data_IF_041206965483
#
_entry.id   IF_041206965483
#
_cell.length_a   1.000
_cell.length_b   1.000
_cell.length_c   1.000
_cell.angle_alpha   90.00
_cell.angle_beta   90.00
_cell.angle_gamma   90.00
#
_symmetry.space_group_name_H-M   'P 1'
#
loop_
_entity.id
_entity.type
_entity.pdbx_description
1 polymer ?
#
# COMPACT_ATOMS: atom_id res chain seq x y z
N UNK A 1 29.43 -17.35 14.38
CA UNK A 1 29.10 -15.93 13.45
C UNK A 1 27.89 -16.62 12.26
N UNK A 2 26.72 -15.95 13.25
CA UNK A 2 25.56 -16.33 12.24
C UNK A 2 24.45 -15.77 13.72
N UNK A 3 23.38 -14.46 13.11
CA UNK A 3 22.77 -13.90 11.99
C UNK A 3 22.50 -12.41 12.32
N UNK A 4 23.17 -11.25 11.85
CA UNK A 4 22.47 -10.08 11.57
C UNK A 4 21.41 -9.92 11.16
N UNK A 5 20.37 -10.74 11.42
CA UNK A 5 19.15 -10.56 10.74
C UNK A 5 17.61 -9.07 11.15
N UNK A 6 18.60 -8.01 10.25
CA UNK A 6 17.46 -7.03 10.31
C UNK A 6 17.89 -6.25 8.84
N UNK A 7 16.45 -6.55 8.22
CA UNK A 7 15.76 -5.49 8.17
C UNK A 7 14.68 -5.15 6.88
N UNK A 8 13.07 -5.45 7.40
CA UNK A 8 12.87 -6.07 8.44
C UNK A 8 12.93 -7.99 7.67
N UNK A 9 12.16 -8.82 8.76
CA UNK A 9 12.14 -10.08 8.01
C UNK A 9 10.85 -10.20 7.53
N UNK A 10 10.52 -10.07 6.64
CA UNK A 10 9.04 -10.57 5.46
C UNK A 10 9.30 -12.17 5.67
N UNK A 11 8.05 -13.10 6.33
CA UNK A 11 8.33 -14.33 5.96
C UNK A 11 8.08 -14.62 4.53
N UNK A 12 8.90 -15.63 4.31
CA UNK A 12 9.17 -16.15 3.24
C UNK A 12 7.25 -17.02 2.25
N UNK A 13 6.58 -17.00 2.87
CA UNK A 13 5.03 -17.85 2.83
C UNK A 13 3.96 -16.51 2.83
N UNK A 14 4.34 -15.69 3.10
CA UNK A 14 3.89 -14.38 2.70
C UNK A 14 3.33 -13.87 1.48
N UNK A 15 1.83 -13.77 1.39
CA UNK A 15 1.85 -13.53 -0.31
C UNK A 15 2.27 -12.09 -0.78
N UNK A 16 2.67 -12.31 -2.21
CA UNK A 16 3.30 -10.90 -2.61
C UNK A 16 3.17 -11.06 -4.31
N UNK A 17 2.79 -10.05 -4.32
CA UNK A 17 2.88 -9.09 -5.64
C UNK A 17 3.80 -7.81 -5.87
N UNK A 18 3.79 -7.54 -7.54
CA UNK A 18 4.48 -6.22 -7.76
C UNK A 18 3.57 -5.21 -8.01
N UNK A 19 3.78 -4.43 -7.18
CA UNK A 19 2.86 -3.02 -7.14
C UNK A 19 2.27 -2.44 -7.89
N UNK A 20 2.84 -2.36 -9.19
CA UNK A 20 2.18 -2.22 -10.90
C UNK A 20 1.88 -3.21 -11.79
N UNK A 21 1.79 -4.60 -11.13
CA UNK A 21 1.17 -5.80 -11.48
C UNK A 21 -0.17 -5.46 -12.08
N UNK A 22 -0.62 -5.20 -13.01
CA UNK A 22 -1.91 -5.83 -13.60
C UNK A 22 -2.26 -6.84 -13.84
N UNK A 23 -3.36 -7.44 -13.53
CA UNK A 23 -3.63 -9.16 -13.59
C UNK A 23 -4.24 -9.19 -15.37
N UNK A 24 -4.14 -9.59 -16.08
CA UNK A 24 -3.89 -10.16 -17.70
C UNK A 24 -5.81 -10.25 -17.69
N UNK A 25 -5.83 -11.39 -17.02
CA UNK A 25 -8.11 -11.88 -17.16
C UNK A 25 -8.02 -11.97 -15.73
N UNK A 26 -8.37 -10.83 -14.93
CA UNK A 26 -9.09 -11.31 -13.58
C UNK A 26 -10.35 -11.45 -13.50
N UNK A 27 -10.87 -12.28 -12.63
CA UNK A 27 -12.23 -12.97 -12.53
C UNK A 27 -12.91 -11.66 -12.36
N UNK A 28 -14.42 -11.51 -13.19
CA UNK A 28 -15.15 -10.32 -12.76
C UNK A 28 -16.74 -10.89 -12.65
N UNK A 29 -17.26 -10.48 -12.16
CA UNK A 29 -19.15 -10.87 -11.42
C UNK A 29 -19.65 -11.04 -12.92
N UNK A 30 -20.24 -12.49 -12.27
CA UNK A 30 -21.03 -12.95 -13.79
C UNK A 30 -22.59 -12.31 -13.91
N UNK A 31 -23.08 -11.76 -13.17
CA UNK A 31 -23.91 -11.08 -13.11
C UNK A 31 -24.09 -9.43 -12.84
N UNK A 32 -24.78 -8.82 -13.84
CA UNK A 32 -25.27 -7.39 -13.24
C UNK A 32 -25.59 -7.04 -11.62
N UNK A 33 -25.14 -6.12 -11.42
CA UNK A 33 -25.64 -5.95 -9.92
C UNK A 33 -24.73 -6.57 -8.36
N UNK A 34 -24.16 -8.00 -9.43
CA UNK A 34 -23.06 -8.60 -7.66
C UNK A 34 -22.05 -7.66 -7.48
N UNK A 35 -22.05 -8.18 -6.71
CA UNK A 35 -20.69 -7.27 -5.89
C UNK A 35 -19.09 -7.56 -6.75
N UNK A 36 -18.41 -6.22 -7.67
CA UNK A 36 -17.48 -6.77 -8.21
C UNK A 36 -16.27 -5.59 -7.51
N UNK A 37 -15.05 -5.78 -6.58
CA UNK A 37 -14.94 -4.83 -5.99
C UNK A 37 -13.05 -5.11 -6.62
N UNK A 38 -13.00 -5.56 -8.37
CA UNK A 38 -12.00 -5.72 -8.87
C UNK A 38 -10.71 -6.22 -8.51
N UNK A 39 -9.59 -6.58 -8.71
CA UNK A 39 -8.65 -7.67 -7.75
C UNK A 39 -7.22 -6.41 -7.24
N UNK A 40 -7.74 -4.80 -7.43
CA UNK A 40 -6.46 -4.34 -6.40
C UNK A 40 -7.16 -4.04 -4.95
N UNK A 41 -6.66 -4.91 -4.38
CA UNK A 41 -6.87 -5.28 -3.09
C UNK A 41 -5.53 -5.86 -2.23
N UNK A 42 -5.92 -5.34 -0.44
CA UNK A 42 -5.05 -5.94 0.28
C UNK A 42 -5.55 -6.29 1.62
N UNK A 43 -4.39 -6.34 2.78
CA UNK A 43 -4.88 -6.81 3.81
C UNK A 43 -5.68 -5.76 4.94
N UNK A 44 -7.04 -5.96 4.80
CA UNK A 44 -7.42 -4.77 5.92
C UNK A 44 -6.78 -4.21 7.41
N UNK A 45 -7.53 -2.97 6.95
CA UNK A 45 -6.86 -1.81 8.20
C UNK A 45 -8.29 -1.62 9.53
N UNK A 46 -7.69 -2.21 10.83
CA UNK A 46 -9.18 -1.51 11.67
C UNK A 46 -9.75 -2.96 12.45
N UNK A 47 -9.79 -2.93 13.71
CA UNK A 47 -9.92 -4.38 14.74
C UNK A 47 -11.27 -4.71 14.58
N UNK A 48 -12.01 -5.70 15.46
CA UNK A 48 -12.80 -6.05 15.32
C UNK A 48 -14.26 -5.56 15.74
N UNK A 49 -15.50 -5.06 14.76
CA UNK A 49 -16.04 -3.88 15.21
C UNK A 49 -16.46 -2.55 15.02
N UNK A 50 -14.85 -2.55 14.22
CA UNK A 50 -14.39 -0.98 14.27
C UNK A 50 -15.13 -0.28 12.82
N UNK A 51 -14.85 -1.14 12.32
CA UNK A 51 -15.50 -1.03 10.38
C UNK A 51 -13.86 -1.02 9.98
N UNK A 52 -13.33 -1.58 8.91
CA UNK A 52 -11.80 -1.72 8.71
C UNK A 52 -11.86 -0.96 6.91
N UNK A 53 -11.12 -0.53 6.47
CA UNK A 53 -10.33 0.22 5.72
C UNK A 53 -9.54 -0.72 4.85
N UNK A 54 -9.61 -0.97 3.79
CA UNK A 54 -8.38 -2.01 2.89
C UNK A 54 -7.75 -1.09 2.05
N UNK A 55 -6.43 -0.73 2.14
CA UNK A 55 -5.10 -0.27 1.34
C UNK A 55 -5.00 -1.56 0.75
N UNK A 56 -4.79 -0.94 -1.06
CA UNK A 56 -4.54 -1.83 -1.92
C UNK A 56 -3.64 -2.46 -1.83
N UNK A 57 -2.41 -3.22 -2.97
CA UNK A 57 -1.08 -3.59 -3.07
C UNK A 57 -0.33 -2.51 -3.85
N UNK A 58 -1.27 -1.84 -4.41
CA UNK A 58 -0.62 -0.21 -5.11
C UNK A 58 -0.58 1.04 -4.28
N UNK A 59 -1.19 0.71 -2.97
CA UNK A 59 -0.93 1.45 -1.49
C UNK A 59 -1.82 2.23 -1.29
N UNK A 60 -2.92 2.30 -2.44
CA UNK A 60 -3.99 3.34 -2.28
C UNK A 60 -5.05 2.57 -1.26
N UNK A 61 -5.67 3.56 -0.95
CA UNK A 61 -6.91 3.30 0.33
C UNK A 61 -8.12 3.35 -0.50
N UNK A 62 -8.82 1.91 -0.19
CA UNK A 62 -9.93 1.60 -1.75
C UNK A 62 -10.75 0.84 -1.22
N UNK A 63 -10.83 0.28 -0.34
CA UNK A 63 -12.10 -0.73 0.34
C UNK A 63 -12.50 -0.36 1.26
N UNK A 64 -13.73 -0.03 1.60
CA UNK A 64 -14.20 0.98 2.64
C UNK A 64 -15.44 0.38 3.14
N UNK A 65 -15.58 -0.44 4.86
CA UNK A 65 -16.42 -0.94 5.59
C UNK A 65 -16.37 -0.20 7.01
N UNK A 66 -16.34 1.11 7.19
CA UNK A 66 -16.46 2.21 8.23
C UNK A 66 -17.89 1.97 8.80
N UNK A 67 -18.67 1.90 7.94
CA UNK A 67 -20.35 1.93 7.75
C UNK A 67 -20.27 0.87 8.14
N UNK A 68 -20.93 -0.25 9.13
CA UNK A 68 -21.02 -1.45 9.40
C UNK A 68 -22.03 -2.05 8.59
N UNK A 69 -22.10 -2.97 7.79
CA UNK A 69 -22.99 -3.72 7.07
C UNK A 69 -22.41 -3.09 5.58
N UNK A 70 -22.08 -2.27 5.45
CA UNK A 70 -21.88 -1.21 4.15
C UNK A 70 -20.37 -1.20 3.58
N UNK A 71 -20.35 -2.12 2.36
CA UNK A 71 -18.89 -1.93 1.70
C UNK A 71 -19.28 -1.34 0.39
N UNK A 72 -18.53 -0.15 0.43
CA UNK A 72 -17.74 0.49 -0.83
C UNK A 72 -16.57 0.11 -1.21
N UNK A 73 -16.61 0.43 -2.94
CA UNK A 73 -14.84 0.48 -3.54
C UNK A 73 -14.64 2.00 -4.19
N UNK A 74 -14.18 2.85 -3.95
CA UNK A 74 -13.67 4.21 -4.48
C UNK A 74 -12.67 4.20 -3.47
N UNK A 75 -11.03 5.30 -5.06
CA UNK A 75 -10.21 5.75 -4.08
C UNK A 75 -10.31 7.19 -3.42
N UNK A 76 -9.77 7.27 -2.44
CA UNK A 76 -9.79 8.59 -2.18
C UNK A 76 -8.19 9.27 -2.33
N UNK A 77 -7.98 9.65 -3.60
CA UNK A 77 -6.52 10.09 -4.00
C UNK A 77 -5.28 10.90 -2.73
N UNK A 78 -6.37 11.78 -2.36
CA UNK A 78 -5.31 12.30 -0.70
C UNK A 78 -4.59 11.27 0.40
N UNK A 79 -5.42 10.16 0.11
CA UNK A 79 -4.82 9.69 1.17
C UNK A 79 -4.00 8.44 0.78
N UNK A 80 -2.54 8.92 1.16
CA UNK A 80 -1.31 8.29 -0.10
C UNK A 80 -0.43 8.64 0.97
N UNK A 81 0.29 7.64 1.01
CA UNK A 81 2.18 8.07 1.56
C UNK A 81 3.02 8.81 0.52
N UNK A 82 4.12 9.95 0.48
CA UNK A 82 5.07 10.58 -0.37
C UNK A 82 6.15 10.30 0.41
N UNK A 83 7.41 10.62 -0.34
CA UNK A 83 8.61 10.54 0.27
C UNK A 83 9.01 11.72 -0.42
N UNK A 84 10.01 12.30 -0.04
CA UNK A 84 10.82 13.70 -0.08
C UNK A 84 12.27 12.92 -0.24
N UNK A 85 13.11 13.44 -1.01
CA UNK A 85 14.27 12.81 -0.87
C UNK A 85 15.83 13.82 -1.23
N UNK A 86 16.19 14.39 -0.72
CA UNK A 86 17.66 14.86 -0.44
C UNK A 86 18.93 14.54 -0.91
N UNK A 87 19.54 14.88 -2.03
CA UNK A 87 21.06 14.05 -2.13
C UNK A 87 22.01 14.63 -1.73
N UNK A 88 22.97 14.41 -1.80
CA UNK A 88 24.34 15.84 -0.80
C UNK A 88 24.56 16.62 -2.09
N UNK A 89 24.62 15.97 -3.52
CA UNK A 89 24.97 16.87 -4.22
C UNK A 89 23.27 18.17 -4.20
N UNK A 90 22.15 18.20 -3.45
CA UNK A 90 21.80 19.24 -3.78
C UNK A 90 20.26 19.47 -4.36
N UNK A 91 20.28 18.04 -4.77
CA UNK A 91 18.96 17.31 -6.27
C UNK A 91 17.98 17.04 -5.12
N UNK A 92 17.00 17.61 -5.17
CA UNK A 92 16.08 17.18 -4.46
C UNK A 92 14.73 16.16 -5.44
N UNK A 93 14.00 15.66 -4.72
CA UNK A 93 12.86 15.00 -5.63
C UNK A 93 11.64 13.91 -4.91
N UNK A 94 10.70 14.23 -4.58
CA UNK A 94 9.68 14.05 -3.85
C UNK A 94 8.21 13.29 -5.32
N UNK A 95 8.11 11.89 -4.45
CA UNK A 95 6.83 11.59 -5.05
C UNK A 95 5.90 10.66 -4.12
N UNK A 96 4.62 10.56 -4.63
CA UNK A 96 4.08 9.56 -4.20
C UNK A 96 4.20 8.18 -4.25
N UNK A 97 3.86 7.50 -3.05
CA UNK A 97 4.38 5.92 -3.37
C UNK A 97 3.26 4.66 -3.66
N UNK A 98 2.93 5.72 -4.84
CA UNK A 98 1.65 4.80 -5.80
C UNK A 98 1.84 5.02 -6.61
N UNK A 99 2.16 3.20 -7.56
CA UNK A 99 2.39 2.97 -9.24
C UNK A 99 1.84 4.25 -10.23
N UNK A 100 1.32 5.15 -10.41
CA UNK A 100 0.41 5.91 -11.01
C UNK A 100 -0.75 6.86 -10.14
N UNK A 101 -1.76 7.24 -10.64
CA UNK A 101 -2.86 7.74 -10.16
C UNK A 101 -3.61 6.51 -9.97
N UNK A 102 -4.19 6.77 -8.73
CA UNK A 102 -5.03 5.96 -7.87
C UNK A 102 -6.79 5.59 -8.69
N UNK A 103 -6.59 4.78 -9.54
CA UNK A 103 -7.32 4.81 -10.23
C UNK A 103 -8.46 3.07 -9.95
N UNK A 104 -9.64 2.99 -9.93
CA UNK A 104 -10.71 1.55 -9.40
C UNK A 104 -10.37 1.01 -10.41
N UNK A 105 -10.68 -0.63 -10.54
CA UNK A 105 -10.65 -1.48 -11.25
C UNK A 105 -12.04 -0.83 -12.53
N UNK A 106 -12.91 -0.08 -12.18
CA UNK A 106 -14.04 0.32 -13.14
C UNK A 106 -13.72 1.31 -13.57
N UNK A 107 -12.32 2.14 -13.38
CA UNK A 107 -12.20 3.56 -13.63
C UNK A 107 -10.64 3.59 -14.35
N UNK A 108 -10.41 2.91 -15.80
CA UNK A 108 -9.34 2.21 -16.57
C UNK A 108 -8.75 3.10 -16.91
N UNK A 109 -9.11 4.83 -17.07
CA UNK A 109 -8.59 6.27 -17.99
C UNK A 109 -8.49 6.94 -16.35
N UNK A 110 -7.24 7.32 -17.18
CA UNK A 110 -7.04 8.80 -15.74
C UNK A 110 -8.02 9.61 -16.32
N UNK A 111 -8.69 10.80 -15.32
CA UNK A 111 -9.47 12.05 -16.01
C UNK A 111 -9.07 12.90 -16.32
N UNK A 112 -9.72 13.68 -17.28
CA UNK A 112 -8.82 14.39 -18.06
C UNK A 112 -8.11 16.19 -16.92
N UNK A 113 -9.08 16.11 -15.42
CA UNK A 113 -8.51 16.75 -14.39
C UNK A 113 -8.63 16.40 -13.68
N UNK A 114 -7.46 15.46 -13.03
CA UNK A 114 -7.07 14.69 -11.81
C UNK A 114 -6.85 15.90 -10.72
N UNK A 115 -7.56 15.78 -9.69
CA UNK A 115 -7.66 16.19 -8.27
C UNK A 115 -5.94 15.78 -7.99
N UNK A 116 -4.80 16.62 -7.13
CA UNK A 116 -3.89 16.82 -6.56
C UNK A 116 -2.89 16.24 -8.41
N UNK A 117 -3.22 17.29 -9.44
CA UNK A 117 -2.93 17.15 -10.66
C UNK A 117 -1.28 17.55 -10.54
N UNK A 118 -0.79 18.40 -9.32
CA UNK A 118 0.48 18.47 -8.90
C UNK A 118 1.80 18.08 -8.55
N UNK A 119 1.05 17.09 -7.88
CA UNK A 119 1.59 15.95 -7.40
C UNK A 119 2.32 15.18 -8.06
N UNK A 120 3.95 14.44 -7.90
CA UNK A 120 4.30 13.56 -8.83
C UNK A 120 3.80 11.75 -8.73
N UNK A 121 2.80 11.66 -9.49
CA UNK A 121 2.57 10.25 -9.59
C UNK A 121 3.18 9.49 -10.35
N UNK A 122 4.06 9.89 -11.01
CA UNK A 122 4.96 9.30 -11.84
C UNK A 122 4.91 7.45 -11.65
N UNK A 123 4.78 6.88 -12.61
CA UNK A 123 5.33 5.44 -12.72
C UNK A 123 6.84 5.33 -12.78
N UNK A 124 7.18 4.43 -11.90
CA UNK A 124 8.35 4.52 -11.30
C UNK A 124 8.69 3.52 -9.85
N UNK A 125 7.60 2.85 -9.67
CA UNK A 125 7.16 1.68 -7.96
C UNK A 125 7.27 0.57 -8.58
N UNK A 126 7.70 0.63 -10.29
CA UNK A 126 7.36 -0.73 -10.95
C UNK A 126 8.11 -1.88 -10.06
N UNK A 127 9.59 -1.75 -9.31
CA UNK A 127 10.09 -2.67 -8.68
C UNK A 127 9.83 -2.83 -7.11
N UNK A 128 8.47 -1.93 -6.78
CA UNK A 128 8.14 -2.46 -5.46
C UNK A 128 7.36 -3.32 -5.51
N UNK A 129 7.20 -4.14 -4.03
CA UNK A 129 6.83 -5.81 -3.86
C UNK A 129 5.70 -5.04 -2.78
N UNK A 130 4.75 -5.69 -2.58
CA UNK A 130 3.39 -5.90 -1.81
C UNK A 130 3.77 -7.64 -1.04
N UNK A 131 3.37 -7.11 0.02
CA UNK A 131 3.36 -8.95 0.89
C UNK A 131 2.36 -8.73 2.00
N UNK A 132 1.78 -10.16 1.66
CA UNK A 132 0.07 -9.36 2.73
C UNK A 132 0.46 -11.12 3.26
N UNK A 133 0.42 -10.92 4.53
CA UNK A 133 -0.01 -12.02 6.17
C UNK A 133 -0.54 -11.48 7.26
N UNK A 134 -1.76 -11.60 6.94
CA UNK A 134 -3.10 -11.23 7.91
C UNK A 134 -2.29 -11.26 9.54
N UNK A 135 -2.34 -10.39 10.62
CA UNK A 135 -2.95 -9.09 10.28
C UNK A 135 -2.02 -8.21 10.10
N UNK A 136 -0.56 -8.38 9.20
CA UNK A 136 0.30 -7.69 8.74
C UNK A 136 0.25 -7.64 7.00
N UNK A 137 0.78 -6.84 6.84
CA UNK A 137 1.35 -6.01 5.39
C UNK A 137 2.15 -5.43 5.28
N UNK A 138 3.48 -5.50 4.38
CA UNK A 138 4.39 -4.85 3.89
C UNK A 138 4.40 -4.12 2.45
N UNK A 139 5.13 -2.78 2.24
CA UNK A 139 5.05 -2.48 0.73
C UNK A 139 6.53 -1.83 1.30
N UNK A 140 7.59 -3.16 0.03
CA UNK A 140 8.75 -3.21 0.01
C UNK A 140 8.81 -1.75 -1.38
N UNK A 141 9.76 -0.83 -1.14
CA UNK A 141 9.90 0.14 -2.16
C UNK A 141 11.25 -0.10 -2.36
N UNK A 142 12.44 -0.42 -3.74
CA UNK A 142 13.40 -0.34 -4.41
C UNK A 142 14.08 0.70 -4.15
N UNK A 143 15.00 0.90 -3.79
CA UNK A 143 16.10 2.26 -4.26
C UNK A 143 16.40 2.11 -5.99
N UNK A 144 16.14 3.37 -6.14
CA UNK A 144 16.98 3.79 -7.89
C UNK A 144 17.88 4.89 -7.56
N UNK A 145 18.29 5.71 -9.19
CA UNK A 145 19.05 6.20 -8.98
C UNK A 145 18.17 7.99 -8.18
N UNK A 146 17.27 8.09 -8.35
CA UNK A 146 16.63 9.36 -7.96
C UNK A 146 16.03 9.36 -6.69
N UNK A 147 15.86 7.87 -5.81
CA UNK A 147 15.61 7.70 -4.56
C UNK A 147 16.46 6.55 -4.52
N UNK A 148 17.45 6.75 -3.67
CA UNK A 148 18.84 6.02 -3.00
C UNK A 148 18.59 5.00 -2.35
N UNK A 149 17.15 5.74 -0.93
CA UNK A 149 17.46 4.94 -0.18
C UNK A 149 15.98 4.04 -0.10
N UNK A 150 16.39 2.67 0.07
CA UNK A 150 15.16 1.84 0.14
C UNK A 150 14.54 2.12 1.40
N UNK A 151 12.92 1.52 1.18
CA UNK A 151 12.26 1.92 1.97
C UNK A 151 10.98 0.59 2.45
N UNK A 152 10.73 0.61 3.27
CA UNK A 152 9.84 -0.55 3.91
C UNK A 152 8.75 0.02 5.11
N UNK A 153 7.62 -0.31 4.46
CA UNK A 153 6.35 0.04 5.45
C UNK A 153 5.72 -1.18 6.13
N UNK A 154 6.06 -1.43 7.13
CA UNK A 154 4.81 -2.50 7.98
C UNK A 154 3.74 -1.73 7.90
N UNK A 155 2.45 -1.96 7.69
CA UNK A 155 0.64 -1.85 8.44
C UNK A 155 0.93 -2.92 9.14
N UNK A 156 -0.25 -2.65 9.67
CA UNK A 156 -1.15 -3.79 10.77
C UNK A 156 -2.06 -3.00 11.54
N UNK A 157 -3.36 -3.83 12.23
CA UNK A 157 -4.06 -3.36 13.29
C UNK A 157 -3.89 -4.60 14.04
N UNK A 158 -3.94 -4.32 14.96
CA UNK A 158 -3.52 -4.88 16.67
C UNK A 158 -4.57 -6.10 16.56
N UNK A 159 -4.82 -7.41 15.69
CA UNK A 159 -5.56 -8.33 16.01
C UNK A 159 -5.12 -9.65 16.55
N UNK A 160 -5.03 -9.86 17.91
CA UNK A 160 -4.62 -10.74 18.78
C UNK A 160 -5.25 -11.70 19.31
N UNK A 161 -5.08 -13.05 19.19
CA UNK A 161 -6.15 -14.11 19.57
C UNK A 161 -6.15 -13.44 21.34
N UNK A 162 -7.38 -14.39 21.76
CA UNK A 162 -7.59 -13.85 22.94
C UNK A 162 -7.22 -12.30 23.87
N UNK A 163 -7.30 -11.69 22.78
CA UNK A 163 -7.24 -10.18 23.52
C UNK A 163 -8.74 -9.78 22.78
N UNK A 164 -9.52 -8.56 23.30
CA UNK A 164 -10.74 -8.25 23.44
C UNK A 164 -11.03 -6.95 23.52
N UNK A 165 -9.63 -6.43 23.90
CA UNK A 165 -9.61 -4.62 24.12
C UNK A 165 -8.60 -4.45 22.58
N UNK A 166 -7.38 -4.12 22.59
CA UNK A 166 -6.96 -4.04 20.92
C UNK A 166 -7.25 -4.66 20.35
N UNK A 167 -7.54 -5.70 20.31
CA UNK A 167 -8.65 -6.06 18.82
C UNK A 167 -9.46 -5.44 17.93
N UNK A 168 -9.71 -4.90 19.13
CA UNK A 168 -11.32 -4.02 19.05
C UNK A 168 -11.15 -2.50 18.40
N UNK A 169 -9.75 -2.18 18.61
CA UNK A 169 -9.62 -0.75 18.39
C UNK A 169 -10.00 -0.23 16.33
N UNK A 170 -10.21 0.90 16.29
CA UNK A 170 -10.39 1.70 15.29
C UNK A 170 -9.18 1.92 15.07
N UNK A 171 -7.66 1.54 14.67
CA UNK A 171 -6.60 1.94 14.78
C UNK A 171 -5.64 0.81 13.75
N UNK A 172 -5.05 1.46 12.84
CA UNK A 172 -4.17 0.92 12.30
C UNK A 172 -2.26 1.79 12.63
N UNK A 173 -1.28 1.07 12.11
CA UNK A 173 0.42 1.20 12.81
C UNK A 173 0.38 1.09 11.43
N UNK A 174 1.85 2.38 10.76
CA UNK A 174 2.36 2.02 9.83
C UNK A 174 4.03 2.18 10.17
N UNK A 175 4.60 1.57 10.06
CA UNK A 175 5.87 1.00 10.62
C UNK A 175 6.81 1.36 9.58
N UNK A 176 7.54 2.61 9.02
CA UNK A 176 8.21 3.03 8.11
C UNK A 176 10.03 2.63 8.46
N UNK A 177 10.48 2.01 7.63
CA UNK A 177 11.69 1.76 8.02
C UNK A 177 13.05 1.81 6.55
N UNK A 178 13.98 2.90 6.79
CA UNK A 178 14.13 3.19 5.85
C UNK A 178 15.69 3.27 5.72
N UNK A 179 16.74 2.88 4.74
CA UNK A 179 17.58 2.54 4.72
C UNK A 179 18.62 3.18 3.33
N UNK A 180 19.45 3.86 3.91
CA UNK A 180 20.71 4.25 2.83
C UNK A 180 22.04 3.53 2.42
N UNK A 181 21.70 2.43 1.60
CA UNK A 181 22.86 1.99 1.05
C UNK A 181 24.19 2.62 0.60
N UNK A 182 23.61 3.71 0.29
CA UNK A 182 25.08 4.83 -0.51
C UNK A 182 25.93 4.85 1.26
N UNK A 183 27.45 5.42 0.17
CA UNK A 183 28.38 5.98 1.15
C UNK A 183 28.07 7.52 1.25
N UNK A 184 26.97 8.03 1.11
CA UNK A 184 26.40 9.72 1.17
C UNK A 184 25.54 9.43 2.10
N UNK A 185 25.62 10.71 3.04
CA UNK A 185 25.00 11.02 3.98
C UNK A 185 23.71 11.69 3.85
#
# INVERSE_FOLDING_TARGET
MTEKKLWPNIPDYAWKIGMDKKLAEPSVSRKKNMLDGGYYQGVPLGGFGAGTIGRNYMGGFNRWTIKTGALKFFNLPANIFAVYQKKADGKCSARVLHPGYPLTHQDEKMPDNPWLSSWNWQEGLENGTYYGLFPKAWYYYKNTDDYPVEMICEQFSPVIPHNYRESTYPAAVFRWVLRNNSSQK
#
